data_IF_771246593312
#
_entry.id   IF_771246593312
#
_cell.length_a   1.000
_cell.length_b   1.000
_cell.length_c   1.000
_cell.angle_alpha   90.00
_cell.angle_beta   90.00
_cell.angle_gamma   90.00
#
_symmetry.space_group_name_H-M   'P 1'
#
loop_
_entity.id
_entity.type
_entity.pdbx_description
1 polymer ?
#
# COMPACT_ATOMS: atom_id res chain seq x y z
N UNK A 1 11.90 25.85 34.68
CA UNK A 1 11.77 24.19 34.51
C UNK A 1 11.05 23.94 33.95
N UNK A 2 9.43 24.01 34.49
CA UNK A 2 8.36 23.88 33.54
C UNK A 2 7.97 24.19 32.51
N UNK A 3 8.61 25.62 32.12
CA UNK A 3 8.32 26.22 30.68
C UNK A 3 9.08 25.21 29.64
N UNK A 4 10.25 24.88 30.18
CA UNK A 4 11.15 24.18 29.24
C UNK A 4 10.88 23.24 28.70
N UNK A 5 10.19 22.03 29.58
CA UNK A 5 9.64 20.96 29.78
C UNK A 5 7.97 21.50 28.32
N UNK A 6 7.31 22.62 28.56
CA UNK A 6 6.55 22.22 27.55
C UNK A 6 6.71 22.69 26.24
N UNK A 7 7.88 23.88 25.93
CA UNK A 7 8.50 24.05 25.20
C UNK A 7 9.11 23.10 24.46
N UNK A 8 9.79 22.27 24.71
CA UNK A 8 10.54 20.31 24.94
C UNK A 8 9.50 19.77 23.93
N UNK A 9 8.60 19.92 25.24
CA UNK A 9 7.15 19.09 24.19
C UNK A 9 6.83 19.12 22.88
N UNK A 10 6.36 20.60 23.09
CA UNK A 10 5.54 21.59 21.60
C UNK A 10 6.71 21.44 20.75
N UNK A 11 8.07 21.34 20.83
CA UNK A 11 8.93 21.57 19.53
C UNK A 11 9.32 19.65 19.13
N UNK A 12 8.85 19.05 19.97
CA UNK A 12 8.84 17.66 19.45
C UNK A 12 7.43 16.92 18.84
N UNK A 13 6.60 17.55 19.64
CA UNK A 13 5.00 17.37 18.73
C UNK A 13 5.04 18.51 17.18
N UNK A 14 5.53 19.22 17.17
CA UNK A 14 5.65 19.56 15.84
C UNK A 14 6.51 19.18 14.89
N UNK A 15 7.61 18.45 15.59
CA UNK A 15 8.47 17.97 14.64
C UNK A 15 7.87 16.60 14.36
N UNK A 16 7.38 15.70 14.70
CA UNK A 16 6.44 14.49 14.79
C UNK A 16 5.36 14.64 13.57
N UNK A 17 4.55 15.68 13.86
CA UNK A 17 3.92 15.99 12.71
C UNK A 17 4.35 16.78 11.82
N UNK A 18 5.51 17.61 10.97
CA UNK A 18 6.29 17.61 10.18
C UNK A 18 6.53 16.38 9.55
N UNK A 19 7.25 15.70 10.01
CA UNK A 19 8.63 14.71 9.62
C UNK A 19 6.65 13.43 9.29
N UNK A 20 5.58 12.96 9.74
CA UNK A 20 4.25 12.70 9.29
C UNK A 20 3.39 12.72 8.10
N UNK A 21 3.49 14.23 7.76
CA UNK A 21 3.29 15.19 7.01
C UNK A 21 3.75 14.88 5.27
N UNK A 22 5.55 15.38 5.43
CA UNK A 22 6.13 14.71 4.87
C UNK A 22 6.28 13.77 3.83
N UNK A 23 6.44 12.47 4.82
CA UNK A 23 5.89 10.90 4.57
C UNK A 23 4.75 10.99 3.81
N UNK A 24 3.78 11.28 4.68
CA UNK A 24 2.74 11.24 3.53
C UNK A 24 2.20 11.65 2.11
N UNK A 25 3.48 12.81 1.80
CA UNK A 25 3.11 13.91 0.72
C UNK A 25 4.41 12.62 -0.40
N UNK A 26 5.21 11.96 0.67
CA UNK A 26 6.21 11.33 -0.60
C UNK A 26 5.31 9.60 -0.61
N UNK A 27 4.21 9.05 0.14
CA UNK A 27 3.35 8.17 -0.09
C UNK A 27 2.59 8.63 -1.25
N UNK A 28 2.25 9.78 -1.33
CA UNK A 28 0.72 10.08 -2.19
C UNK A 28 0.90 10.63 -3.66
N UNK A 29 2.43 11.08 -3.88
CA UNK A 29 3.40 11.74 -4.72
C UNK A 29 3.75 9.94 -5.61
N UNK A 30 4.15 9.17 -4.90
CA UNK A 30 5.09 7.49 -5.49
C UNK A 30 2.84 6.99 -5.73
N UNK A 31 2.28 7.31 -4.97
CA UNK A 31 1.05 6.55 -5.34
C UNK A 31 0.31 7.14 -6.49
N UNK A 32 0.55 8.24 -6.94
CA UNK A 32 0.17 9.00 -8.03
C UNK A 32 0.45 8.80 -9.47
N UNK A 33 2.30 8.86 -9.49
CA UNK A 33 3.03 8.61 -10.67
C UNK A 33 2.43 6.94 -10.74
N UNK A 34 2.21 6.54 -9.86
CA UNK A 34 1.75 4.92 -10.22
C UNK A 34 0.21 4.33 -11.00
N UNK A 35 -0.62 5.41 -10.72
CA UNK A 35 -1.68 5.24 -11.21
C UNK A 35 -1.73 6.25 -12.56
N UNK A 36 -0.71 7.06 -12.68
CA UNK A 36 -0.42 7.42 -13.90
C UNK A 36 -0.42 6.14 -15.14
N UNK A 37 0.17 5.13 -14.32
CA UNK A 37 0.67 3.98 -15.47
C UNK A 37 -0.89 2.76 -15.34
N UNK A 38 -1.96 3.44 -14.87
CA UNK A 38 -2.82 2.60 -14.78
C UNK A 38 -3.42 2.39 -13.11
N UNK A 39 -4.46 1.25 -13.14
CA UNK A 39 -5.16 0.74 -11.98
C UNK A 39 -3.87 0.62 -11.01
N UNK A 40 -3.96 0.76 -9.85
CA UNK A 40 -3.22 0.35 -8.83
C UNK A 40 -3.99 -0.64 -7.46
N UNK A 41 -3.92 -1.28 -7.28
CA UNK A 41 -4.32 -2.64 -6.14
C UNK A 41 -3.45 -2.00 -5.37
N UNK A 42 -3.96 -1.77 -3.83
CA UNK A 42 -3.11 -1.66 -2.83
C UNK A 42 -3.39 -2.88 -1.60
N UNK A 43 -2.18 -3.25 -1.00
CA UNK A 43 -2.43 -4.63 -0.10
C UNK A 43 -1.94 -4.04 0.74
N UNK A 44 -2.20 -4.26 1.86
CA UNK A 44 -1.44 -4.17 3.89
C UNK A 44 -1.30 -5.29 4.70
N UNK A 45 -0.49 -5.25 5.37
CA UNK A 45 -0.36 -6.50 5.92
C UNK A 45 -0.16 -5.69 7.47
N UNK A 46 -0.57 -5.90 8.41
CA UNK A 46 0.10 -5.30 10.08
C UNK A 46 0.81 -6.50 10.38
N UNK A 47 2.27 -5.86 10.76
CA UNK A 47 3.21 -7.11 12.06
C UNK A 47 2.77 -6.68 13.05
N UNK A 48 2.61 -7.80 14.32
CA UNK A 48 2.42 -7.65 15.65
C UNK A 48 3.28 -7.11 16.10
N UNK A 49 4.28 -7.39 16.25
CA UNK A 49 5.92 -6.77 16.67
C UNK A 49 6.91 -6.57 15.72
N UNK A 50 6.77 -6.65 14.25
CA UNK A 50 7.68 -6.36 13.54
C UNK A 50 6.91 -5.68 13.04
N UNK A 51 7.82 -4.82 11.29
CA UNK A 51 7.09 -3.61 10.70
C UNK A 51 6.22 -4.50 9.42
N UNK A 52 4.70 -3.57 9.49
CA UNK A 52 4.02 -4.22 8.32
C UNK A 52 4.75 -3.90 7.00
N UNK A 53 3.65 -4.00 6.10
CA UNK A 53 4.09 -4.10 4.77
C UNK A 53 2.71 -3.37 4.06
N UNK A 54 3.13 -2.21 3.29
CA UNK A 54 2.53 -1.81 2.15
C UNK A 54 2.33 -2.20 0.78
N UNK A 55 1.74 -3.04 -0.03
CA UNK A 55 2.18 -2.83 -1.62
C UNK A 55 1.21 -2.70 -2.22
N UNK A 56 2.06 -1.65 -3.35
CA UNK A 56 1.42 -1.54 -4.46
C UNK A 56 1.62 -1.93 -5.83
N UNK A 57 0.50 -2.25 -6.24
CA UNK A 57 0.51 -3.16 -7.98
C UNK A 57 -0.29 -2.57 -8.85
N UNK A 58 0.58 -2.09 -9.61
CA UNK A 58 0.05 -1.69 -10.88
C UNK A 58 -0.26 -2.50 -11.76
N UNK A 59 -1.59 -2.74 -12.44
CA UNK A 59 -2.37 -3.52 -13.38
C UNK A 59 -2.57 -2.86 -14.87
N UNK A 60 -2.82 -4.25 -16.01
CA UNK A 60 -2.90 -3.57 -16.87
C UNK A 60 -4.37 -3.58 -16.72
N UNK A 61 -5.08 -4.23 -17.85
CA UNK A 61 -6.61 -3.85 -18.29
C UNK A 61 -6.76 -5.80 -18.53
N UNK A 62 -6.11 -6.35 -18.35
CA UNK A 62 -6.02 -7.61 -18.06
C UNK A 62 -5.60 -8.26 -16.77
N UNK A 63 -5.53 -7.37 -15.66
CA UNK A 63 -5.17 -7.76 -14.33
C UNK A 63 -3.94 -8.12 -14.37
N UNK A 64 -3.42 -8.46 -15.00
CA UNK A 64 -1.93 -8.40 -14.81
C UNK A 64 -0.97 -7.64 -14.33
N UNK A 65 -0.12 -8.00 -13.48
CA UNK A 65 1.22 -6.83 -12.67
C UNK A 65 1.67 -6.22 -13.62
N UNK A 66 1.99 -5.31 -13.89
CA UNK A 66 3.17 -4.30 -14.99
C UNK A 66 4.42 -3.82 -13.66
N UNK A 67 4.19 -3.25 -12.76
CA UNK A 67 4.83 -2.78 -11.82
C UNK A 67 4.14 -2.72 -10.10
N UNK A 68 5.11 -2.89 -9.37
CA UNK A 68 4.86 -3.20 -7.94
C UNK A 68 5.97 -2.41 -7.29
N UNK A 69 5.37 -1.55 -6.13
CA UNK A 69 6.32 -1.04 -5.40
C UNK A 69 5.92 -1.68 -3.63
N UNK A 70 6.80 -1.63 -2.88
CA UNK A 70 6.82 -2.12 -1.71
C UNK A 70 7.17 -0.94 -0.47
N UNK A 71 6.50 -0.77 0.94
CA UNK A 71 6.81 -0.06 1.63
C UNK A 71 6.55 -0.96 2.68
N UNK A 72 8.09 -1.06 3.28
CA UNK A 72 8.30 -1.92 4.36
C UNK A 72 8.95 -1.02 5.77
N UNK A 73 8.80 -1.22 6.64
CA UNK A 73 9.20 -0.72 8.01
C UNK A 73 8.47 -0.16 9.05
N UNK A 74 8.87 0.11 10.31
CA UNK A 74 8.47 -0.19 11.70
C UNK A 74 7.63 1.50 12.08
N UNK A 75 8.70 2.53 11.18
CA UNK A 75 8.92 3.99 12.08
C UNK A 75 8.52 4.55 10.65
N UNK A 76 8.43 6.14 10.59
CA UNK A 76 8.92 7.02 9.71
C UNK A 76 9.50 7.14 8.50
N UNK A 77 10.44 6.06 8.75
CA UNK A 77 12.04 5.99 7.71
C UNK A 77 11.43 4.73 6.68
N UNK A 78 10.32 4.22 6.45
CA UNK A 78 9.99 3.43 6.01
C UNK A 78 10.10 3.92 4.46
N UNK A 79 10.65 3.33 3.43
CA UNK A 79 10.61 3.80 2.41
C UNK A 79 10.24 3.14 1.03
N UNK A 80 9.38 3.23 -0.12
CA UNK A 80 9.06 2.58 -0.93
C UNK A 80 10.11 2.39 -2.03
N UNK A 81 10.24 0.89 -2.26
CA UNK A 81 11.30 0.22 -3.11
C UNK A 81 10.47 -0.41 -3.97
N UNK A 82 11.19 -0.01 -5.58
CA UNK A 82 10.40 -1.19 -6.45
C UNK A 82 10.16 -2.79 -6.19
N UNK A 83 9.25 -3.24 -6.48
CA UNK A 83 8.82 -4.79 -5.81
C UNK A 83 8.19 -5.47 -7.13
N UNK A 84 9.75 -6.01 -7.61
CA UNK A 84 9.13 -6.66 -9.10
C UNK A 84 9.02 -8.23 -9.31
N UNK A 85 9.05 -8.96 -7.79
CA UNK A 85 8.66 -10.63 -7.87
C UNK A 85 7.57 -10.80 -8.43
N UNK A 86 6.48 -10.03 -8.62
CA UNK A 86 5.32 -10.59 -8.83
C UNK A 86 4.90 -9.53 -10.20
N UNK A 87 5.58 -9.15 -10.88
CA UNK A 87 5.52 -9.26 -12.18
C UNK A 87 5.56 -9.56 -13.31
N UNK A 88 4.21 -9.89 -14.39
CA UNK A 88 3.93 -10.47 -15.10
C UNK A 88 2.93 -11.16 -15.00
N UNK A 89 2.57 -11.36 -13.55
CA UNK A 89 1.37 -12.06 -13.08
C UNK A 89 0.33 -11.59 -12.80
N UNK A 90 -0.61 -12.46 -12.68
CA UNK A 90 -2.12 -12.06 -13.20
C UNK A 90 -2.74 -11.48 -11.23
N UNK A 91 -2.65 -10.97 -10.85
CA UNK A 91 -3.10 -10.43 -9.94
C UNK A 91 -4.63 -11.30 -9.14
N UNK A 92 -5.55 -11.51 -9.95
CA UNK A 92 -6.48 -12.77 -9.74
C UNK A 92 -6.22 -14.33 -9.35
N UNK A 93 -5.03 -14.34 -10.12
CA UNK A 93 -4.72 -15.98 -9.52
C UNK A 93 -3.21 -15.93 -8.78
N UNK A 94 -2.97 -14.68 -7.88
CA UNK A 94 -2.14 -14.77 -6.95
C UNK A 94 -3.06 -15.78 -5.46
N UNK A 95 -2.10 -16.72 -5.14
CA UNK A 95 -2.19 -17.47 -3.75
C UNK A 95 -1.30 -17.55 -3.18
N UNK A 96 -1.16 -17.76 -2.10
CA UNK A 96 0.04 -17.90 -0.73
C UNK A 96 1.00 -18.80 -1.50
N UNK A 97 1.07 -20.38 -2.46
CA UNK A 97 1.42 -21.17 -2.67
C UNK A 97 2.50 -20.72 -4.22
N UNK A 98 2.14 -19.70 -4.80
CA UNK A 98 2.09 -18.32 -6.23
C UNK A 98 3.17 -17.53 -5.46
N UNK A 99 2.93 -17.09 -4.44
CA UNK A 99 3.96 -15.94 -4.13
C UNK A 99 4.95 -17.00 -3.38
N UNK A 100 4.71 -17.86 -2.45
CA UNK A 100 5.90 -18.90 -1.84
C UNK A 100 7.57 -19.13 -2.74
N UNK A 101 6.64 -19.25 -3.64
CA UNK A 101 7.65 -19.82 -5.37
C UNK A 101 8.47 -18.92 -5.51
N UNK A 102 7.77 -17.35 -5.38
CA UNK A 102 8.59 -16.12 -5.73
C UNK A 102 9.33 -15.49 -4.73
N UNK A 103 9.40 -16.51 -3.94
CA UNK A 103 10.48 -15.87 -2.45
C UNK A 103 10.18 -14.98 -1.71
N UNK A 104 8.86 -14.30 -1.49
CA UNK A 104 8.07 -13.97 -0.80
C UNK A 104 7.84 -14.19 0.76
N UNK A 105 8.60 -12.47 1.37
CA UNK A 105 8.31 -13.07 3.48
C UNK A 105 6.89 -13.05 3.36
N UNK A 106 6.64 -13.99 4.54
CA UNK A 106 4.93 -14.11 5.15
C UNK A 106 4.43 -12.55 4.88
N UNK A 107 5.44 -11.01 5.75
CA UNK A 107 4.34 -10.01 5.61
C UNK A 107 4.16 -9.84 3.97
N UNK A 108 4.81 -9.92 2.80
CA UNK A 108 4.72 -9.47 1.73
C UNK A 108 3.68 -10.33 0.68
N UNK A 109 3.62 -11.58 1.21
CA UNK A 109 2.32 -12.54 1.06
C UNK A 109 0.90 -11.79 1.32
N UNK A 110 0.76 -11.65 2.70
CA UNK A 110 -0.46 -11.17 2.98
C UNK A 110 -0.77 -9.82 2.65
N UNK A 111 0.59 -8.93 2.42
CA UNK A 111 -0.03 -7.42 1.48
C UNK A 111 -0.48 -7.81 0.30
N UNK A 112 0.06 -8.71 -0.50
CA UNK A 112 0.17 -9.29 -1.91
C UNK A 112 -1.49 -9.92 -2.09
N UNK A 113 -1.71 -10.70 -0.85
CA UNK A 113 -2.52 -11.28 -1.12
C UNK A 113 -4.09 -9.96 -0.47
N UNK A 114 -4.04 -9.39 0.62
CA UNK A 114 -4.52 -8.14 0.98
C UNK A 114 -4.97 -7.25 -0.48
N UNK A 115 -4.13 -6.70 -0.98
CA UNK A 115 -4.06 -6.25 -2.37
C UNK A 115 -5.23 -6.77 -3.32
N UNK A 116 -5.00 -8.16 -3.82
CA UNK A 116 -5.99 -9.09 -4.49
C UNK A 116 -7.43 -8.96 -3.84
N UNK A 117 -7.70 -9.03 -3.07
CA UNK A 117 -8.91 -9.15 -2.19
C UNK A 117 -9.03 -7.25 -2.07
N UNK A 118 -8.88 -6.24 -2.20
CA UNK A 118 -9.08 -5.19 -1.96
C UNK A 118 -9.89 -4.49 -3.72
N UNK A 119 -8.59 -5.17 -4.31
CA UNK A 119 -9.34 -5.43 -6.25
C UNK A 119 -10.69 -5.63 -6.27
N UNK A 120 -10.80 -7.05 -5.85
CA UNK A 120 -12.12 -7.20 -5.67
C UNK A 120 -13.31 -7.19 -5.13
N UNK A 121 -13.21 -6.16 -3.91
CA UNK A 121 -14.10 -5.88 -3.86
C UNK A 121 -14.29 -4.39 -3.84
N UNK A 122 -13.25 -3.60 -4.84
CA UNK A 122 -13.89 -2.79 -5.77
C UNK A 122 -14.20 -2.34 -6.87
N UNK A 123 -14.26 -4.30 -7.60
CA UNK A 123 -14.59 -4.51 -8.49
C UNK A 123 -16.72 -4.53 -8.27
N UNK A 124 -16.64 -5.56 -7.30
CA UNK A 124 -18.02 -5.71 -6.53
C UNK A 124 -18.56 -4.05 -6.51
N UNK A 125 -18.53 -3.50 -5.77
CA UNK A 125 -18.99 -2.61 -5.93
C UNK A 125 -19.11 -0.97 -7.09
N UNK A 126 -18.21 -1.41 -7.82
CA UNK A 126 -18.41 -0.83 -9.19
C UNK A 126 -19.90 -1.59 -9.90
N UNK A 127 -19.63 -3.02 -10.07
CA UNK A 127 -20.58 -3.62 -10.56
C UNK A 127 -21.89 -3.37 -10.01
N UNK A 128 -22.16 -2.90 -8.86
CA UNK A 128 -23.02 -2.47 -7.74
C UNK A 128 -23.82 -1.64 -8.17
N UNK A 129 -22.87 -0.44 -8.34
CA UNK A 129 -22.92 0.87 -8.86
C UNK A 129 -23.75 1.20 -10.30
N UNK A 130 -23.50 0.14 -11.32
CA UNK A 130 -23.45 0.49 -12.52
C UNK A 130 -25.25 -0.68 -12.35
N UNK A 131 -25.35 -1.42 -11.80
CA UNK A 131 -26.72 -2.37 -11.55
C UNK A 131 -27.97 -1.52 -10.73
N UNK A 132 -27.25 -0.32 -9.72
CA UNK A 132 -28.66 0.54 -9.41
C UNK A 132 -27.96 2.07 -10.01
N UNK A 133 -29.06 2.21 -11.11
CA UNK A 133 -28.98 3.58 -11.84
C UNK A 133 -29.56 4.51 -10.53
N UNK A 134 -28.90 5.96 -10.16
CA UNK A 134 -29.52 6.38 -9.31
C UNK A 134 -31.02 7.16 -9.06
N UNK A 135 -31.36 6.57 -8.69
CA UNK A 135 -33.06 7.07 -8.24
C UNK A 135 -32.83 8.06 -7.92
N UNK A 136 -32.92 9.29 -8.86
CA UNK A 136 -33.30 10.35 -8.80
C UNK A 136 -34.58 10.43 -8.31
#
# INVERSE_FOLDING_TARGET
MIWTLFIAAIAIWVLQTALTLWQFRRFNRRLKELRQSGPVAIGKAKGRFLAGAIVLLCIDADCCIVKGEIMEGVTVFAKCRPFSALNGLNLLDLSKALCEEQGLTRQQIKAALSARQDYLSYQELQREQQLTPARR
#
